data_IF_179841594285
#
_entry.id   IF_179841594285
#
_cell.length_a   1.000
_cell.length_b   1.000
_cell.length_c   1.000
_cell.angle_alpha   90.00
_cell.angle_beta   90.00
_cell.angle_gamma   90.00
#
_symmetry.space_group_name_H-M   'P 1'
#
loop_
_entity.id
_entity.type
_entity.pdbx_description
1 polymer ?
#
# COMPACT_ATOMS: atom_id res chain seq x y z
N UNK A 1 2.45 -13.67 1.22
CA UNK A 1 1.35 -12.21 0.58
C UNK A 1 0.27 -12.15 1.93
N UNK A 2 0.75 -10.60 2.74
CA UNK A 2 -0.35 -10.10 4.02
C UNK A 2 -0.98 -9.35 3.60
N UNK A 3 -2.41 -9.40 3.99
CA UNK A 3 -3.47 -8.57 3.72
C UNK A 3 -3.84 -7.88 5.14
N UNK A 4 -3.99 -6.24 4.89
CA UNK A 4 -4.18 -5.63 6.30
C UNK A 4 -4.96 -5.02 6.00
N UNK A 5 -5.44 -4.74 7.31
CA UNK A 5 -6.63 -3.55 7.66
C UNK A 5 -5.60 -2.09 7.87
N UNK A 6 -5.86 -0.94 7.68
CA UNK A 6 -5.35 0.10 8.24
C UNK A 6 -6.38 0.73 8.87
N UNK A 7 -7.81 0.55 9.34
CA UNK A 7 -8.52 0.72 10.56
C UNK A 7 -8.41 -0.34 11.14
N UNK A 8 -8.21 0.43 12.62
CA UNK A 8 -8.51 -0.02 14.17
C UNK A 8 -9.49 0.70 14.60
N UNK A 9 -10.52 -0.16 15.06
CA UNK A 9 -11.54 0.35 16.18
C UNK A 9 -10.47 0.13 17.51
N UNK A 10 -10.30 1.35 17.99
CA UNK A 10 -9.87 1.82 19.52
C UNK A 10 -8.45 1.76 19.36
N UNK A 11 -8.66 2.86 20.56
CA UNK A 11 -6.84 3.50 20.62
C UNK A 11 -5.66 2.43 21.63
N UNK A 12 -6.42 1.65 22.12
CA UNK A 12 -5.62 0.74 22.96
C UNK A 12 -4.56 -0.44 22.63
N UNK A 13 -5.24 -1.07 21.18
CA UNK A 13 -4.32 -2.11 20.67
C UNK A 13 -3.83 -2.01 19.12
N UNK A 14 -3.67 -0.69 19.36
CA UNK A 14 -3.39 -0.05 17.67
C UNK A 14 -2.65 -1.62 17.25
N UNK A 15 -2.50 -1.83 15.39
CA UNK A 15 -1.98 -2.76 15.31
C UNK A 15 -0.47 -2.66 14.72
N UNK A 16 -0.16 -3.87 15.41
CA UNK A 16 1.67 -3.25 15.85
C UNK A 16 2.27 -3.72 14.47
N UNK A 17 2.45 -3.10 13.91
CA UNK A 17 2.60 -2.52 12.29
C UNK A 17 4.84 -3.04 12.78
N UNK A 18 5.22 -2.75 13.71
CA UNK A 18 6.63 -3.27 13.88
C UNK A 18 6.84 -4.72 13.68
N UNK A 19 5.89 -5.85 14.43
CA UNK A 19 5.38 -7.24 14.16
C UNK A 19 5.21 -7.64 12.89
N UNK A 20 4.33 -6.98 12.45
CA UNK A 20 3.90 -6.64 11.05
C UNK A 20 5.34 -6.61 9.73
N UNK A 21 6.03 -5.72 10.04
CA UNK A 21 7.12 -4.87 9.26
C UNK A 21 8.53 -6.01 9.68
N UNK A 22 8.26 -6.56 10.62
CA UNK A 22 9.27 -8.24 10.53
C UNK A 22 8.63 -8.99 10.07
N UNK A 23 7.87 -9.49 10.11
CA UNK A 23 6.99 -10.48 8.85
C UNK A 23 7.24 -10.04 7.29
N UNK A 24 7.57 -8.46 6.86
CA UNK A 24 7.84 -7.74 6.05
C UNK A 24 8.97 -8.30 5.50
N UNK A 25 9.91 -8.10 6.57
CA UNK A 25 11.44 -8.36 6.34
C UNK A 25 12.10 -9.88 5.80
N UNK A 26 11.36 -10.88 5.86
CA UNK A 26 11.44 -12.44 5.65
C UNK A 26 10.58 -12.19 4.24
N UNK A 27 10.60 -10.82 2.88
CA UNK A 27 10.01 -11.55 2.22
C UNK A 27 9.13 -11.16 1.85
N UNK A 28 7.67 -10.63 2.71
CA UNK A 28 6.24 -11.07 2.45
C UNK A 28 6.10 -9.47 2.06
N UNK A 29 5.37 -8.99 0.81
CA UNK A 29 4.36 -8.32 0.49
C UNK A 29 3.20 -8.15 1.42
N UNK A 30 3.16 -6.93 1.80
CA UNK A 30 1.69 -6.23 2.29
C UNK A 30 1.08 -5.77 1.78
N UNK A 31 -0.25 -5.93 1.69
CA UNK A 31 -1.29 -5.21 1.31
C UNK A 31 -2.45 -4.41 2.23
N UNK A 32 -2.22 -2.82 2.20
CA UNK A 32 -2.79 -2.53 3.43
C UNK A 32 -4.21 -1.98 2.68
N UNK A 33 -5.24 -2.39 2.82
CA UNK A 33 -6.51 -1.61 2.65
C UNK A 33 -6.85 -1.09 3.52
N UNK A 34 -7.45 0.30 3.15
CA UNK A 34 -8.25 1.41 4.48
C UNK A 34 -7.09 2.49 4.34
N UNK A 35 -6.12 2.48 4.14
CA UNK A 35 -4.62 2.78 4.69
C UNK A 35 -4.35 4.51 4.59
N UNK A 36 -4.73 4.82 3.75
CA UNK A 36 -4.96 6.55 3.40
C UNK A 36 -4.96 7.58 4.62
N UNK A 37 -6.39 7.44 5.52
CA UNK A 37 -6.55 7.72 6.64
C UNK A 37 -5.37 7.76 7.60
N UNK A 38 -4.18 6.60 7.66
CA UNK A 38 -3.72 6.01 8.61
C UNK A 38 -2.12 6.28 8.29
N UNK A 39 -2.02 6.57 7.08
CA UNK A 39 -0.89 6.26 5.99
C UNK A 39 0.63 7.07 6.80
N UNK A 40 0.38 7.83 7.52
CA UNK A 40 1.35 8.69 8.23
C UNK A 40 1.83 7.90 9.48
N UNK A 41 0.74 7.45 10.36
CA UNK A 41 1.12 6.38 11.17
C UNK A 41 1.48 4.78 10.34
N UNK A 42 1.21 4.26 9.43
CA UNK A 42 1.71 3.05 9.29
C UNK A 42 3.31 3.42 8.60
N UNK A 43 3.58 4.10 8.18
CA UNK A 43 4.97 4.57 7.11
C UNK A 43 5.89 4.51 8.31
N UNK A 44 5.80 5.49 9.14
CA UNK A 44 6.06 5.90 10.21
C UNK A 44 6.78 4.78 11.05
N UNK A 45 5.79 3.64 11.27
CA UNK A 45 5.89 2.36 12.39
C UNK A 45 6.96 1.51 11.14
N UNK A 46 5.95 1.29 10.35
CA UNK A 46 6.87 0.38 9.12
C UNK A 46 8.67 0.35 9.08
N UNK A 47 8.84 2.06 9.14
CA UNK A 47 10.09 2.21 8.90
C UNK A 47 11.07 2.59 9.93
N UNK A 48 10.56 2.15 11.00
CA UNK A 48 11.34 1.08 12.94
C UNK A 48 11.80 -0.02 12.17
N UNK A 49 11.64 -0.71 11.49
CA UNK A 49 11.69 -1.96 11.12
C UNK A 49 11.87 -2.78 9.54
N UNK A 50 11.80 -1.31 8.48
CA UNK A 50 11.93 -1.54 7.41
C UNK A 50 12.84 -0.36 6.71
N UNK A 51 13.33 -0.78 5.66
CA UNK A 51 14.65 -0.02 5.07
C UNK A 51 13.74 1.35 4.44
N UNK A 52 13.63 2.76 4.02
CA UNK A 52 12.69 3.23 3.30
C UNK A 52 13.12 3.48 2.50
N UNK A 53 13.93 2.30 1.27
CA UNK A 53 14.30 2.59 -0.15
C UNK A 53 13.26 1.09 -0.09
N UNK A 54 12.81 0.46 0.35
CA UNK A 54 11.68 -0.87 0.14
C UNK A 54 10.77 -0.34 -0.76
N UNK A 55 10.12 -0.97 -1.83
CA UNK A 55 9.80 -0.93 -2.64
C UNK A 55 8.30 -0.40 -2.18
N UNK A 56 7.80 0.33 -2.86
CA UNK A 56 5.88 0.55 -2.06
C UNK A 56 5.00 1.06 -3.31
N UNK A 57 3.69 0.76 -3.42
CA UNK A 57 2.88 1.96 -4.27
C UNK A 57 1.64 1.79 -3.92
N UNK A 58 0.97 2.66 -4.41
CA UNK A 58 -0.65 2.94 -4.21
C UNK A 58 -1.25 2.64 -5.54
N UNK A 59 -2.67 1.93 -5.10
CA UNK A 59 -3.56 1.82 -6.13
C UNK A 59 -4.72 2.44 -5.72
N UNK A 60 -5.23 3.46 -6.56
CA UNK A 60 -7.03 4.03 -6.31
C UNK A 60 -7.74 3.52 -7.34
N UNK A 61 -8.75 2.53 -6.80
CA UNK A 61 -10.05 2.65 -7.18
C UNK A 61 -10.00 0.87 -8.44
N UNK A 62 -9.21 0.46 -7.60
CA UNK A 62 -8.48 -0.77 -8.14
C UNK A 62 -10.00 -1.09 -9.17
N UNK A 63 -9.92 -2.23 -10.19
CA UNK A 63 -10.59 -2.93 -10.75
C UNK A 63 -11.73 -2.35 -11.79
N UNK A 64 -11.48 -0.69 -11.98
CA UNK A 64 -12.64 0.31 -12.37
C UNK A 64 -11.70 1.26 -13.57
N UNK A 65 -12.77 1.78 -14.10
CA UNK A 65 -12.00 2.66 -15.17
C UNK A 65 -11.21 3.81 -14.93
N UNK A 66 -11.33 3.77 -13.66
CA UNK A 66 -10.99 5.02 -12.69
C UNK A 66 -9.44 4.60 -12.35
N UNK A 67 -9.03 3.46 -12.14
CA UNK A 67 -7.90 2.98 -11.96
C UNK A 67 -6.80 3.43 -11.94
N UNK A 68 -6.03 3.88 -10.82
CA UNK A 68 -4.48 5.09 -11.14
C UNK A 68 -4.10 4.52 -10.02
N UNK A 69 -2.58 4.34 -10.01
CA UNK A 69 -1.39 3.91 -9.35
C UNK A 69 -0.22 4.66 -9.96
N UNK A 70 0.68 4.74 -8.34
CA UNK A 70 1.95 5.37 -8.65
C UNK A 70 3.19 4.56 -7.86
N UNK A 71 3.89 4.13 -8.17
CA UNK A 71 5.39 4.02 -8.04
C UNK A 71 5.85 4.26 -6.43
N UNK A 72 6.22 4.43 -5.57
CA UNK A 72 6.76 5.21 -4.68
C UNK A 72 8.23 4.27 -3.91
N UNK A 73 8.49 4.23 -2.90
CA UNK A 73 9.03 3.57 -1.41
C UNK A 73 8.35 3.66 -0.22
N UNK A 74 8.74 2.87 0.72
CA UNK A 74 8.38 3.26 1.86
C UNK A 74 8.83 4.95 2.22
N UNK A 75 9.89 5.20 2.51
CA UNK A 75 10.21 6.34 2.67
C UNK A 75 9.25 7.92 1.94
N UNK A 76 8.81 7.18 0.56
CA UNK A 76 8.48 8.62 -0.20
C UNK A 76 6.74 8.35 -0.01
N UNK A 77 6.39 7.50 -0.02
CA UNK A 77 4.72 6.87 0.15
C UNK A 77 3.83 7.99 0.55
N UNK A 78 4.03 8.71 1.32
CA UNK A 78 3.25 9.48 2.09
C UNK A 78 2.95 10.92 1.13
N UNK A 79 4.61 11.25 0.46
CA UNK A 79 4.31 12.51 -0.49
C UNK A 79 3.81 12.22 -1.46
N UNK A 80 4.13 10.93 -2.43
CA UNK A 80 3.50 10.43 -3.27
C UNK A 80 1.71 10.49 -3.35
N UNK A 81 1.45 10.35 -2.36
CA UNK A 81 -0.18 9.61 -2.19
C UNK A 81 -0.56 11.71 -2.08
N UNK A 82 0.03 12.42 -1.04
CA UNK A 82 -0.31 13.55 -0.96
C UNK A 82 0.04 14.75 -2.59
N UNK A 83 0.88 14.47 -3.05
CA UNK A 83 1.15 15.09 -4.09
C UNK A 83 0.21 14.74 -5.19
N UNK A 84 0.14 13.53 -5.69
CA UNK A 84 -0.57 12.99 -6.80
C UNK A 84 -2.23 13.14 -6.18
N UNK A 85 -2.22 13.54 -5.25
CA UNK A 85 -4.24 13.43 -4.48
C UNK A 85 -4.55 12.19 -4.20
N UNK A 86 -3.86 10.85 -4.26
CA UNK A 86 -4.66 10.17 -3.89
C UNK A 86 -5.80 9.78 -2.60
N UNK A 87 -6.86 9.04 -2.21
CA UNK A 87 -7.59 9.43 -1.55
C UNK A 87 -8.24 7.68 -1.23
N UNK A 88 -9.03 7.67 -0.87
CA UNK A 88 -10.15 7.03 -0.43
C UNK A 88 -10.92 6.40 -1.95
N UNK A 89 -11.71 5.31 -2.80
CA UNK A 89 -10.78 3.71 -1.82
C UNK A 89 -9.23 3.59 -2.39
N UNK A 90 -8.09 3.13 -2.24
CA UNK A 90 -7.29 3.22 -2.58
C UNK A 90 -6.49 2.02 -1.04
N UNK A 91 -5.80 1.14 -2.10
CA UNK A 91 -4.33 0.10 -1.32
C UNK A 91 -3.41 0.39 -1.40
N UNK A 92 -2.46 0.25 -0.31
CA UNK A 92 -0.69 0.31 -0.50
C UNK A 92 -0.18 -0.97 -0.49
N UNK A 93 0.59 -1.33 -1.33
CA UNK A 93 1.47 -2.39 -1.56
C UNK A 93 2.34 -2.25 -1.55
N UNK A 94 3.55 -2.71 -0.38
CA UNK A 94 4.62 -2.54 0.40
C UNK A 94 5.53 -3.75 0.20
N UNK A 95 6.88 -4.13 -0.49
CA UNK A 95 7.61 -4.81 -0.46
C UNK A 95 8.30 -4.98 -2.06
N UNK A 96 9.42 -6.07 -2.05
CA UNK A 96 10.05 -6.19 -3.21
C UNK A 96 9.40 -6.81 -4.31
N UNK A 97 8.20 -7.35 -4.16
CA UNK A 97 7.09 -7.31 -5.35
C UNK A 97 6.61 -6.53 -6.10
N UNK A 98 6.51 -5.29 -5.48
CA UNK A 98 5.69 -3.88 -6.17
C UNK A 98 6.66 -4.10 -7.45
N UNK A 99 8.33 -3.79 -7.09
CA UNK A 99 8.70 -3.24 -8.67
C UNK A 99 8.30 -3.82 -9.71
N UNK A 100 7.75 -5.51 -10.18
CA UNK A 100 7.30 -6.23 -10.88
C UNK A 100 5.71 -5.61 -10.74
N UNK A 101 4.79 -5.32 -10.19
CA UNK A 101 3.47 -5.37 -10.24
C UNK A 101 3.75 -3.65 -10.96
N UNK A 102 4.63 -2.61 -10.47
CA UNK A 102 4.23 -1.06 -10.88
C UNK A 102 4.94 -1.22 -12.22
N UNK A 103 5.89 -1.95 -12.92
CA UNK A 103 6.24 -2.46 -13.76
C UNK A 103 5.25 -2.79 -15.40
N UNK A 104 4.56 -3.43 -14.22
CA UNK A 104 3.13 -4.56 -14.96
C UNK A 104 2.32 -3.55 -15.14
N UNK A 105 2.03 -2.29 -14.44
CA UNK A 105 1.03 -1.68 -14.24
C UNK A 105 1.02 -0.20 -15.17
N UNK A 106 0.99 -0.64 -16.67
CA UNK A 106 0.81 -0.25 -17.97
C UNK A 106 0.12 -1.37 -18.77
N UNK A 107 -1.22 -0.49 -19.78
CA UNK A 107 -1.57 0.67 -19.54
C UNK A 107 -3.33 -0.14 -19.06
N UNK A 108 -4.15 0.93 -18.88
CA UNK A 108 -5.98 0.45 -18.05
C UNK A 108 -5.98 -0.21 -19.19
N UNK A 109 -6.04 -1.71 -19.64
CA UNK A 109 -6.86 -2.45 -20.03
C UNK A 109 -7.59 -2.83 -19.40
N UNK A 110 -9.34 -2.28 -20.32
CA UNK A 110 -10.74 -3.16 -19.59
C UNK A 110 -10.50 -4.16 -19.39
N UNK A 111 -10.45 -4.46 -18.06
CA UNK A 111 -10.18 -5.82 -17.51
C UNK A 111 -11.95 -5.64 -16.67
N UNK A 112 -13.01 -6.35 -18.06
CA UNK A 112 -14.35 -7.29 -17.40
C UNK A 112 -14.38 -8.45 -16.67
N UNK A 113 -14.18 -7.71 -15.26
CA UNK A 113 -14.65 -8.67 -14.42
C UNK A 113 -16.16 -8.86 -14.28
N UNK A 114 -16.42 -9.70 -15.42
CA UNK A 114 -18.16 -10.43 -15.56
C UNK A 114 -18.35 -10.60 -13.93
N UNK A 115 -19.78 -10.23 -13.75
CA UNK A 115 -20.92 -10.23 -12.82
C UNK A 115 -22.15 -10.51 -13.77
N UNK A 116 -22.41 -11.86 -14.04
CA UNK A 116 -23.57 -11.74 -14.29
C UNK A 116 -24.72 -11.93 -13.42
#
# INVERSE_FOLDING_TARGET
VLLVTGHTREESEGQDWEAIGRAAAAGVTLVVYMGIAQIRTITERLLRVLPPELPAAVVQHVGSERERSAPATLGSLVDVVASQGFGSPAILLIGRVTEAAVHAALPAAPRRYFAT
#
